data_IF_223169174420
#
_entry.id   IF_223169174420
#
_cell.length_a   1.000
_cell.length_b   1.000
_cell.length_c   1.000
_cell.angle_alpha   90.00
_cell.angle_beta   90.00
_cell.angle_gamma   90.00
#
_symmetry.space_group_name_H-M   'P 1'
#
loop_
_entity.id
_entity.type
_entity.pdbx_description
1 polymer ?
#
# COMPACT_ATOMS: atom_id res chain seq x y z
N UNK A 1 11.51 -9.69 -8.06
CA UNK A 1 11.99 -9.39 -8.93
C UNK A 1 12.33 -9.04 -10.32
N UNK A 2 11.93 -10.12 -11.63
CA UNK A 2 12.24 -9.49 -12.77
C UNK A 2 10.87 -8.77 -12.68
N UNK A 3 9.67 -9.49 -12.52
CA UNK A 3 8.09 -8.80 -12.95
C UNK A 3 8.06 -7.50 -12.32
N UNK A 4 8.83 -6.64 -11.10
CA UNK A 4 9.18 -6.05 -10.73
C UNK A 4 10.32 -4.64 -11.60
N UNK A 5 11.57 -4.96 -12.15
CA UNK A 5 12.46 -4.34 -12.54
C UNK A 5 13.10 -4.63 -11.31
N UNK A 6 13.22 -5.03 -10.31
CA UNK A 6 14.39 -4.96 -9.60
C UNK A 6 15.44 -5.75 -9.62
N UNK A 7 16.92 -4.90 -9.44
CA UNK A 7 18.11 -5.38 -9.70
C UNK A 7 19.07 -5.71 -8.04
N UNK A 8 19.96 -6.26 -8.20
CA UNK A 8 20.97 -6.03 -7.38
C UNK A 8 20.76 -6.68 -5.62
N UNK A 9 19.89 -8.03 -5.87
CA UNK A 9 19.63 -8.16 -4.36
C UNK A 9 20.62 -8.97 -3.42
N UNK A 10 20.49 -8.30 -1.98
CA UNK A 10 21.48 -8.41 -1.50
C UNK A 10 20.73 -9.30 -0.32
N UNK A 11 21.08 -10.16 0.21
CA UNK A 11 20.58 -11.19 1.81
C UNK A 11 20.64 -10.35 3.15
N UNK A 12 19.83 -10.11 3.42
CA UNK A 12 19.52 -9.50 4.49
C UNK A 12 18.60 -9.88 5.83
N UNK A 13 18.63 -9.42 6.75
CA UNK A 13 17.40 -9.81 8.21
C UNK A 13 16.97 -8.38 8.01
N UNK A 14 15.17 -8.02 8.54
CA UNK A 14 14.33 -7.91 8.61
C UNK A 14 14.86 -6.38 9.33
N UNK A 15 15.20 -6.50 10.35
CA UNK A 15 15.64 -5.54 11.33
C UNK A 15 16.76 -4.84 10.42
N UNK A 16 17.69 -5.78 9.85
CA UNK A 16 18.76 -4.66 8.88
C UNK A 16 18.43 -3.87 7.38
N UNK A 17 17.16 -4.55 7.15
CA UNK A 17 16.11 -3.67 5.82
C UNK A 17 15.50 -2.54 6.48
N UNK A 18 15.05 -3.00 8.36
CA UNK A 18 14.04 -1.86 8.00
C UNK A 18 14.63 -0.12 8.34
N UNK A 19 15.83 -0.73 8.91
CA UNK A 19 16.66 0.53 9.07
C UNK A 19 17.20 1.24 8.02
N UNK A 20 17.31 0.37 6.94
CA UNK A 20 17.15 1.30 5.33
C UNK A 20 16.53 1.81 4.65
N UNK A 21 14.96 1.05 5.16
CA UNK A 21 13.67 2.02 4.57
C UNK A 21 13.31 2.75 5.39
N UNK A 22 13.38 2.43 6.15
CA UNK A 22 13.19 4.08 7.33
C UNK A 22 13.74 4.79 7.40
N UNK A 23 15.07 4.83 6.85
CA UNK A 23 16.14 6.16 6.51
C UNK A 23 15.53 6.71 4.86
N UNK A 24 15.15 5.67 3.75
CA UNK A 24 14.50 6.06 2.35
C UNK A 24 12.85 6.65 2.65
N UNK A 25 12.35 6.38 3.87
CA UNK A 25 11.63 6.82 3.98
C UNK A 25 11.20 8.16 4.42
N UNK A 26 12.13 9.08 4.68
CA UNK A 26 11.76 10.20 5.61
C UNK A 26 12.59 11.32 4.39
N UNK A 27 12.70 12.51 4.48
CA UNK A 27 12.44 13.33 3.89
C UNK A 27 11.21 13.75 2.05
N UNK A 28 11.82 14.59 1.61
CA UNK A 28 11.14 15.19 0.51
C UNK A 28 12.04 14.62 -0.77
N UNK A 29 11.61 14.28 -2.13
CA UNK A 29 12.18 14.09 -2.92
C UNK A 29 13.52 14.86 -3.66
N UNK A 30 13.57 16.24 -2.46
CA UNK A 30 14.79 16.97 -2.87
C UNK A 30 15.90 16.97 -1.79
N UNK A 31 15.70 16.17 -0.68
CA UNK A 31 16.55 16.62 0.41
C UNK A 31 16.69 14.78 0.60
N UNK A 32 15.89 13.80 0.39
CA UNK A 32 16.30 12.29 0.05
C UNK A 32 16.07 11.74 -1.53
N UNK A 33 17.04 12.17 -2.55
CA UNK A 33 17.44 11.44 -3.44
C UNK A 33 17.13 10.39 -4.00
N UNK A 34 17.72 9.53 -2.68
CA UNK A 34 17.58 7.84 -2.63
C UNK A 34 16.32 7.34 -1.96
N UNK A 35 15.65 8.40 -2.18
CA UNK A 35 14.28 7.26 -1.41
C UNK A 35 13.45 6.56 -2.08
N UNK A 36 13.43 6.52 -3.37
CA UNK A 36 13.26 5.52 -4.13
C UNK A 36 14.01 4.56 -4.60
N UNK A 37 14.79 4.72 -3.97
CA UNK A 37 16.22 3.62 -5.05
C UNK A 37 16.18 2.32 -4.69
N UNK A 38 15.26 1.85 -3.45
CA UNK A 38 15.60 0.49 -2.66
C UNK A 38 14.10 0.21 -2.50
N UNK A 39 14.16 -1.29 -2.51
CA UNK A 39 12.73 -1.84 -1.33
C UNK A 39 13.61 -3.19 -0.85
N UNK A 40 12.84 -3.77 0.24
CA UNK A 40 12.59 -4.75 0.71
C UNK A 40 12.08 -5.50 0.37
N UNK A 41 12.30 -6.94 0.02
CA UNK A 41 11.78 -8.06 -0.63
C UNK A 41 11.51 -8.71 0.51
N UNK A 42 10.49 -9.51 1.03
CA UNK A 42 10.33 -10.44 2.07
C UNK A 42 10.74 -11.51 1.60
N UNK A 43 11.26 -12.69 2.39
CA UNK A 43 10.64 -14.32 2.11
C UNK A 43 9.46 -14.59 1.77
N UNK A 44 8.97 -15.54 1.17
CA UNK A 44 7.33 -16.03 1.67
C UNK A 44 6.85 -15.90 2.34
N UNK A 45 5.90 -15.37 2.86
CA UNK A 45 5.40 -15.31 4.35
C UNK A 45 3.80 -15.67 3.95
N UNK A 46 3.39 -16.70 5.11
CA UNK A 46 2.30 -17.22 4.38
C UNK A 46 1.53 -16.99 3.00
N UNK A 47 2.47 -17.80 2.00
CA UNK A 47 2.26 -17.16 0.58
C UNK A 47 2.39 -16.45 0.10
N UNK A 48 2.43 -15.20 1.20
CA UNK A 48 2.64 -13.62 0.33
C UNK A 48 4.26 -13.38 0.32
N UNK A 49 4.45 -12.44 -0.56
CA UNK A 49 6.05 -11.84 -0.69
C UNK A 49 5.58 -10.41 -0.30
N UNK A 50 6.18 -9.71 0.45
CA UNK A 50 5.86 -8.08 0.88
C UNK A 50 7.24 -7.94 0.16
N UNK A 51 7.23 -6.66 -0.70
CA UNK A 51 7.43 -5.44 -0.84
C UNK A 51 7.54 -4.06 -0.45
N UNK A 52 8.44 -3.16 0.45
CA UNK A 52 8.18 -2.67 1.72
C UNK A 52 9.37 -1.61 1.04
N UNK A 53 8.46 -0.41 0.81
CA UNK A 53 9.38 0.87 0.72
C UNK A 53 8.72 1.80 -0.08
N UNK A 54 9.07 2.96 -0.21
CA UNK A 54 8.45 4.33 -0.70
C UNK A 54 8.49 4.24 -2.40
N UNK A 55 8.75 3.72 -2.82
CA UNK A 55 8.59 2.97 -4.15
C UNK A 55 6.90 2.22 -4.49
N UNK A 56 6.50 1.44 -3.73
CA UNK A 56 5.39 0.89 -3.38
C UNK A 56 4.30 1.91 -3.21
N UNK A 57 4.19 2.82 -2.90
CA UNK A 57 3.16 3.98 -2.52
C UNK A 57 1.89 4.15 -3.44
N UNK A 58 0.89 3.65 -3.12
CA UNK A 58 0.22 3.61 -4.16
C UNK A 58 -0.81 5.36 -4.23
N UNK A 59 -0.24 6.00 -3.46
CA UNK A 59 -0.68 7.44 -3.81
C UNK A 59 0.17 8.71 -3.63
N UNK A 60 1.79 7.83 -4.22
CA UNK A 60 2.40 9.26 -4.39
C UNK A 60 1.93 9.82 -5.90
N UNK A 61 2.19 10.86 -5.85
CA UNK A 61 2.04 11.98 -6.91
C UNK A 61 3.15 11.34 -8.03
N UNK A 62 4.00 11.18 -7.89
CA UNK A 62 4.89 10.91 -9.51
C UNK A 62 4.55 9.25 -9.45
N UNK A 63 4.22 8.46 -8.65
CA UNK A 63 3.93 6.74 -9.43
C UNK A 63 2.51 6.14 -8.87
N UNK A 64 1.89 6.64 -8.36
CA UNK A 64 0.53 6.35 -8.08
C UNK A 64 -0.01 5.31 -9.42
N UNK A 65 -0.06 6.11 -10.98
CA UNK A 65 -0.21 5.65 -11.84
C UNK A 65 0.54 3.89 -12.12
N UNK A 66 1.88 4.45 -12.37
CA UNK A 66 2.73 3.05 -12.27
C UNK A 66 2.20 1.90 -11.11
N UNK A 67 2.35 1.90 -9.89
CA UNK A 67 1.65 1.37 -9.03
C UNK A 67 0.20 0.47 -9.32
N UNK A 68 -0.42 1.36 -9.62
CA UNK A 68 -1.92 1.07 -10.24
C UNK A 68 -1.79 -0.45 -11.52
N UNK A 69 -0.72 0.02 -12.28
CA UNK A 69 -0.29 -1.01 -13.59
C UNK A 69 0.39 -2.11 -12.99
N UNK A 70 1.33 -2.05 -11.71
CA UNK A 70 1.82 -2.99 -11.17
C UNK A 70 1.60 -3.79 -10.62
N UNK A 71 -0.10 -3.19 -10.08
CA UNK A 71 -0.92 -4.43 -9.52
C UNK A 71 -1.52 -4.91 -10.42
N UNK A 72 -2.10 -4.79 -10.91
CA UNK A 72 -2.92 -5.24 -12.56
C UNK A 72 -2.13 -6.16 -12.80
N UNK A 73 -0.73 -6.03 -13.04
CA UNK A 73 0.51 -7.44 -13.99
C UNK A 73 0.85 -8.01 -12.82
N UNK A 74 0.79 -7.80 -11.76
CA UNK A 74 0.99 -8.79 -10.98
C UNK A 74 -0.09 -9.87 -10.53
N UNK A 75 -1.30 -9.61 -10.06
CA UNK A 75 -2.64 -9.88 -10.03
C UNK A 75 -2.69 -10.90 -11.46
N UNK A 76 -2.86 -10.32 -12.13
CA UNK A 76 -2.64 -11.10 -13.73
C UNK A 76 -2.01 -12.83 -13.56
N UNK A 77 -0.96 -12.56 -13.01
CA UNK A 77 0.19 -13.67 -12.85
C UNK A 77 0.06 -14.49 -11.68
N UNK A 78 -0.45 -13.96 -10.40
CA UNK A 78 0.08 -14.26 -9.22
C UNK A 78 -1.18 -14.43 -8.41
N UNK A 79 -2.60 -14.08 -9.39
CA UNK A 79 -4.42 -14.03 -8.76
C UNK A 79 -4.76 -12.85 -8.24
N UNK A 80 -3.85 -12.32 -7.09
CA UNK A 80 -4.16 -11.00 -6.46
C UNK A 80 -2.62 -10.42 -6.27
N UNK A 81 -2.70 -9.02 -6.41
CA UNK A 81 -1.84 -7.78 -5.75
C UNK A 81 -2.65 -6.75 -5.29
N UNK A 82 -1.48 -6.21 -3.82
CA UNK A 82 -2.30 -5.34 -3.25
C UNK A 82 -1.01 -4.24 -3.04
N UNK A 83 -1.58 -2.95 -2.77
CA UNK A 83 -0.67 -2.08 -2.28
C UNK A 83 -1.19 -1.28 -1.16
N UNK A 84 -0.43 -0.55 -0.58
CA UNK A 84 -0.57 -0.18 0.50
C UNK A 84 0.41 1.33 1.06
N UNK A 85 -0.43 2.51 1.64
CA UNK A 85 0.63 3.18 2.26
C UNK A 85 -0.29 3.19 3.81
N UNK A 86 0.79 3.71 4.82
CA UNK A 86 0.00 3.45 6.43
C UNK A 86 0.94 5.32 6.88
N UNK A 87 1.01 6.48 7.26
CA UNK A 87 1.66 7.26 7.94
C UNK A 87 1.21 7.10 9.11
N UNK A 88 2.22 6.35 10.13
CA UNK A 88 1.82 6.49 11.67
C UNK A 88 1.86 7.48 12.23
N UNK A 89 2.88 8.70 12.03
CA UNK A 89 2.22 10.21 12.38
C UNK A 89 0.88 10.76 11.89
N UNK A 90 0.04 9.69 11.78
CA UNK A 90 -1.85 10.19 11.86
C UNK A 90 -1.74 11.30 10.15
N UNK A 91 -0.66 10.36 9.20
CA UNK A 91 -0.56 10.87 7.65
C UNK A 91 -1.60 10.47 6.78
N UNK A 92 -2.50 9.90 7.29
CA UNK A 92 -3.34 8.72 6.51
C UNK A 92 -2.91 7.51 6.04
N UNK A 93 -3.68 7.08 5.12
CA UNK A 93 -3.94 5.39 4.37
C UNK A 93 -4.44 5.56 3.23
N UNK A 94 -3.75 4.91 2.11
CA UNK A 94 -4.12 4.23 1.25
C UNK A 94 -4.28 2.85 1.01
N UNK A 95 -5.04 2.69 -0.08
CA UNK A 95 -4.90 0.97 -0.72
C UNK A 95 -5.25 0.82 -2.15
N UNK A 96 -4.59 0.10 -2.56
CA UNK A 96 -5.04 -0.43 -3.97
C UNK A 96 -5.07 -2.40 -4.36
N UNK A 97 -6.50 -2.87 -4.20
CA UNK A 97 -6.52 -3.89 -4.68
C UNK A 97 -6.75 -4.47 -6.19
N UNK A 98 -5.61 -5.30 -6.54
CA UNK A 98 -6.32 -5.86 -7.53
C UNK A 98 -6.17 -7.23 -7.85
N UNK A 99 -6.90 -8.08 -8.37
CA UNK A 99 -7.73 -9.26 -8.48
C UNK A 99 -7.50 -10.16 -10.27
N UNK A 100 -6.71 -10.68 -10.64
CA UNK A 100 -6.47 -11.41 -12.05
C UNK A 100 -6.41 -10.81 -13.04
N UNK A 101 -5.85 -9.81 -12.77
CA UNK A 101 -5.57 -8.58 -14.37
C UNK A 101 -6.11 -7.40 -13.70
N UNK A 102 -7.37 -6.82 -12.71
CA UNK A 102 -8.25 -6.12 -12.82
C UNK A 102 -8.19 -5.25 -11.20
N UNK A 103 -8.04 -3.74 -11.54
CA UNK A 103 -7.59 -3.12 -10.45
C UNK A 103 -9.40 -3.00 -9.83
N UNK A 104 -9.48 -3.98 -8.75
CA UNK A 104 -10.77 -3.92 -7.72
C UNK A 104 -11.50 -2.48 -7.47
N UNK A 105 -10.27 -1.78 -6.38
CA UNK A 105 -10.29 -0.63 -5.60
C UNK A 105 -9.06 -0.05 -5.47
N UNK A 106 -9.34 1.11 -5.61
CA UNK A 106 -8.12 2.36 -5.18
C UNK A 106 -8.90 3.29 -4.26
N UNK A 107 -8.32 3.48 -3.31
CA UNK A 107 -9.02 4.11 -2.10
C UNK A 107 -7.83 5.51 -1.54
N UNK A 108 -7.78 6.84 -1.45
CA UNK A 108 -6.53 7.66 -0.76
C UNK A 108 -7.70 8.30 0.42
N UNK A 109 -7.01 8.45 1.85
CA UNK A 109 -7.05 9.41 2.14
C UNK A 109 -6.29 9.55 3.17
N UNK A 110 -5.04 10.83 2.77
CA UNK A 110 -3.84 11.52 3.51
C UNK A 110 -4.22 12.85 4.28
N UNK A 111 -5.30 13.25 3.86
CA UNK A 111 -5.89 14.86 4.13
C UNK A 111 -5.24 15.81 2.48
N UNK A 112 -4.90 15.15 1.66
CA UNK A 112 -4.71 16.41 0.28
C UNK A 112 -5.77 16.31 -0.50
N UNK A 113 -5.30 17.49 -0.91
CA UNK A 113 -6.98 17.77 -1.44
C UNK A 113 -7.11 16.95 -3.14
N UNK A 114 -6.27 16.34 -3.26
CA UNK A 114 -6.34 15.50 -4.80
C UNK A 114 -6.53 13.87 -4.32
N UNK A 115 -6.38 13.20 -2.83
CA UNK A 115 -7.06 12.22 -2.41
C UNK A 115 -8.28 11.81 -3.35
N UNK A 116 -9.32 12.39 -3.96
CA UNK A 116 -10.39 11.86 -4.46
C UNK A 116 -10.45 11.58 -5.69
N UNK A 117 -9.52 11.76 -6.09
CA UNK A 117 -8.99 11.72 -7.51
C UNK A 117 -7.97 10.10 -7.50
N UNK A 118 -7.61 9.48 -6.47
CA UNK A 118 -7.15 8.49 -6.08
C UNK A 118 -8.64 7.27 -5.84
N UNK A 119 -9.79 7.55 -5.80
CA UNK A 119 -10.91 6.90 -5.63
C UNK A 119 -11.15 5.91 -6.75
N UNK A 120 -11.16 5.09 -6.74
CA UNK A 120 -11.42 4.08 -8.16
C UNK A 120 -12.05 2.48 -7.09
N UNK A 121 -13.15 2.35 -7.98
CA UNK A 121 -14.18 0.96 -7.81
C UNK A 121 -15.04 1.07 -6.75
N UNK A 122 -15.66 0.02 -6.30
CA UNK A 122 -16.67 -0.22 -5.21
C UNK A 122 -16.09 -0.03 -4.13
N UNK A 123 -16.39 0.64 -2.93
CA UNK A 123 -16.32 0.22 -1.68
C UNK A 123 -15.70 -1.24 -0.97
N UNK A 124 -14.98 -1.91 -0.11
CA UNK A 124 -14.17 -2.97 -0.03
C UNK A 124 -15.40 -3.05 1.07
N UNK A 125 -15.93 -4.83 1.58
CA UNK A 125 -16.90 -5.14 2.40
C UNK A 125 -16.44 -4.19 3.89
N UNK A 126 -15.05 -4.43 4.18
CA UNK A 126 -14.31 -3.89 5.05
C UNK A 126 -14.77 -2.22 5.17
N UNK A 127 -14.66 -1.68 4.53
CA UNK A 127 -15.19 -0.09 4.26
C UNK A 127 -16.73 -0.20 4.42
N UNK A 128 -17.26 -0.90 4.26
CA UNK A 128 -18.80 -0.61 3.90
C UNK A 128 -19.19 -1.24 5.49
N UNK A 129 -18.83 -2.28 6.24
CA UNK A 129 -18.67 -2.83 7.53
C UNK A 129 -18.67 -1.80 8.65
N UNK A 130 -17.66 -1.11 8.30
CA UNK A 130 -16.94 0.31 9.18
C UNK A 130 -18.33 1.65 8.96
N UNK A 131 -18.17 2.20 7.88
CA UNK A 131 -19.34 2.94 7.61
C UNK A 131 -20.64 2.66 7.90
N UNK A 132 -20.95 1.49 7.99
CA UNK A 132 -22.31 0.64 8.92
C UNK A 132 -22.38 0.97 10.16
N UNK A 133 -20.83 0.68 10.82
CA UNK A 133 -20.32 1.01 12.22
C UNK A 133 -20.71 2.20 12.94
N UNK A 134 -20.50 3.33 12.58
CA UNK A 134 -20.34 4.88 12.09
C UNK A 134 -21.70 5.19 11.54
N UNK A 135 -22.69 4.29 11.66
CA UNK A 135 -24.11 4.93 11.52
C UNK A 135 -24.13 5.52 9.91
N UNK A 136 -23.17 5.28 9.01
CA UNK A 136 -22.91 5.93 7.18
C UNK A 136 -23.77 4.89 6.73
N UNK A 137 -24.22 5.59 5.48
CA UNK A 137 -24.35 4.76 4.17
C UNK A 137 -22.92 3.83 3.60
N UNK A 138 -23.30 2.27 3.51
CA UNK A 138 -22.24 1.17 2.99
C UNK A 138 -21.36 1.97 2.01
N UNK A 139 -22.15 3.11 0.75
CA UNK A 139 -21.76 3.56 -0.35
C UNK A 139 -21.60 4.85 -0.29
N UNK A 140 -20.87 5.12 -0.48
CA UNK A 140 -20.60 7.06 -0.62
C UNK A 140 -21.95 7.22 -1.86
N UNK A 141 -22.46 8.06 -1.78
CA UNK A 141 -23.86 8.70 -2.53
C UNK A 141 -23.21 10.16 -2.69
N UNK A 142 -23.19 11.29 -3.37
CA UNK A 142 -23.21 12.41 -3.27
C UNK A 142 -24.41 13.11 -2.62
N UNK A 143 -25.46 12.39 -3.66
CA UNK A 143 -26.84 12.63 -3.15
C UNK A 143 -27.33 12.58 -1.72
N UNK A 144 -26.80 11.86 -0.58
CA UNK A 144 -26.70 12.22 0.66
C UNK A 144 -25.10 12.34 1.34
N UNK A 145 -24.42 13.07 0.88
CA UNK A 145 -23.51 13.89 1.30
C UNK A 145 -23.60 14.76 2.32
N UNK A 146 -23.02 14.25 3.84
CA UNK A 146 -23.13 14.90 5.04
C UNK A 146 -21.52 15.67 5.56
N UNK A 147 -21.12 16.59 5.23
CA UNK A 147 -19.87 16.96 5.24
C UNK A 147 -19.50 16.22 6.83
N UNK A 148 -19.90 16.64 7.59
CA UNK A 148 -19.63 16.56 9.20
C UNK A 148 -19.47 14.49 9.48
N UNK A 149 -20.40 14.14 9.18
CA UNK A 149 -20.14 12.75 9.35
C UNK A 149 -19.19 12.24 7.80
N UNK A 150 -18.71 12.71 6.79
CA UNK A 150 -18.16 12.11 5.83
C UNK A 150 -16.70 12.83 6.35
N UNK A 151 -16.19 14.03 7.46
CA UNK A 151 -15.02 14.14 8.18
C UNK A 151 -14.85 13.16 9.25
N UNK A 152 -15.88 12.68 9.85
CA UNK A 152 -15.25 11.93 10.72
C UNK A 152 -15.27 10.40 9.99
N UNK A 153 -15.55 9.89 8.62
CA UNK A 153 -15.48 8.78 7.83
C UNK A 153 -13.81 9.05 7.86
N UNK A 154 -13.24 10.40 7.30
CA UNK A 154 -11.79 10.67 7.07
C UNK A 154 -11.01 10.56 8.18
N UNK A 155 -11.44 10.69 8.96
CA UNK A 155 -10.58 10.57 10.33
C UNK A 155 -10.70 9.20 10.39
N UNK A 156 -11.39 7.98 10.12
CA UNK A 156 -11.75 6.66 10.53
C UNK A 156 -10.29 5.79 9.37
N UNK A 157 -10.62 6.27 8.04
CA UNK A 157 -10.28 6.07 6.89
C UNK A 157 -8.86 5.94 6.98
N UNK A 158 -7.88 7.19 7.70
CA UNK A 158 -6.68 7.34 8.13
C UNK A 158 -5.74 5.63 8.59
N UNK A 159 -7.07 5.35 9.23
CA UNK A 159 -5.89 3.86 10.42
C UNK A 159 -7.01 3.02 9.02
N UNK A 160 -7.20 2.42 8.14
CA UNK A 160 -7.59 1.29 7.43
C UNK A 160 -7.21 0.67 6.79
N UNK A 161 -5.47 0.94 6.46
CA UNK A 161 -4.54 0.07 5.51
C UNK A 161 -4.08 -1.20 6.12
N UNK A 162 -3.51 -0.70 7.61
CA UNK A 162 -3.66 -2.51 7.56
C UNK A 162 -4.57 -3.42 8.51
N UNK A 163 -5.51 -2.63 8.34
CA UNK A 163 -7.02 -3.82 9.33
C UNK A 163 -7.46 -4.44 7.53
N UNK A 164 -7.65 -3.34 6.30
CA UNK A 164 -7.28 -4.19 5.06
C UNK A 164 -6.42 -4.84 4.88
N UNK A 165 -5.54 -4.97 5.00
CA UNK A 165 -3.87 -5.81 4.63
C UNK A 165 -4.28 -7.07 5.34
N UNK A 166 -4.55 -7.04 6.55
CA UNK A 166 -4.44 -7.97 7.78
C UNK A 166 -6.53 -8.92 7.07
N UNK A 167 -7.01 -8.40 6.50
CA UNK A 167 -8.13 -9.11 6.23
C UNK A 167 -8.38 -9.53 4.44
N UNK A 168 -7.48 -9.29 3.72
CA UNK A 168 -7.15 -9.59 2.68
C UNK A 168 -5.89 -10.46 2.29
N UNK A 169 -5.05 -10.41 3.09
CA UNK A 169 -4.08 -10.81 2.93
C UNK A 169 -3.23 -10.74 3.93
N UNK A 170 -1.96 -10.17 4.25
CA UNK A 170 -0.88 -9.97 5.36
C UNK A 170 -0.40 -8.60 5.79
N UNK A 171 -0.65 -8.05 6.66
CA UNK A 171 -0.09 -6.73 7.45
C UNK A 171 1.44 -7.31 8.13
N UNK A 172 2.01 -6.45 7.25
CA UNK A 172 3.66 -5.98 8.06
C UNK A 172 3.66 -5.83 9.23
N UNK A 173 2.34 -5.51 10.02
CA UNK A 173 2.32 -4.99 11.29
C UNK A 173 1.48 -6.20 12.22
N UNK A 174 1.29 -7.03 11.76
CA UNK A 174 0.49 -8.18 12.25
C UNK A 174 2.02 -9.75 11.91
N UNK A 175 2.76 -9.41 11.89
CA UNK A 175 4.21 -10.68 11.58
C UNK A 175 4.15 -11.16 12.90
N UNK A 176 4.05 -12.55 13.08
CA UNK A 176 4.67 -12.76 14.51
C UNK A 176 5.43 -14.07 14.22
N UNK A 177 6.23 -14.38 14.69
CA UNK A 177 7.13 -15.67 15.02
C UNK A 177 6.59 -17.31 14.58
N UNK A 178 5.42 -17.25 14.86
CA UNK A 178 4.51 -18.50 14.56
C UNK A 178 3.72 -18.96 12.96
N UNK A 179 4.53 -17.79 12.04
CA UNK A 179 3.81 -17.83 10.55
C UNK A 179 5.01 -18.66 9.91
N UNK A 180 4.59 -19.19 9.00
CA UNK A 180 5.38 -20.00 8.18
C UNK A 180 5.96 -19.16 6.71
N UNK A 181 7.32 -19.40 7.11
CA UNK A 181 8.34 -18.32 6.39
C UNK A 181 9.58 -19.58 5.50
N UNK A 182 9.28 -18.95 4.27
CA UNK A 182 9.72 -19.73 3.44
C UNK A 182 11.25 -18.79 2.25
N UNK A 183 12.30 -19.04 2.41
CA UNK A 183 13.32 -18.61 1.88
C UNK A 183 13.83 -17.06 2.43
N UNK A 184 14.83 -16.35 1.93
CA UNK A 184 15.16 -15.17 2.13
C UNK A 184 14.98 -13.58 2.40
N UNK A 185 14.91 -13.16 3.18
CA UNK A 185 14.52 -11.14 2.76
C UNK A 185 15.73 -10.78 1.81
N UNK A 186 15.51 -9.75 0.67
CA UNK A 186 16.48 -9.01 -0.04
C UNK A 186 16.35 -7.45 0.06
N UNK A 187 17.47 -6.65 0.15
CA UNK A 187 17.48 -5.42 -0.10
C UNK A 187 17.39 -5.87 -1.79
N UNK A 188 16.76 -4.72 -2.57
CA UNK A 188 17.35 -4.78 -4.26
C UNK A 188 16.89 -3.63 -4.57
N UNK A 189 17.72 -2.88 -5.87
CA UNK A 189 17.45 -1.72 -6.46
C UNK A 189 16.19 -1.70 -6.97
N UNK A 190 15.84 -0.68 -6.87
CA UNK A 190 14.71 -0.25 -7.87
C UNK A 190 14.68 0.25 -9.34
N UNK A 191 14.23 -0.06 -10.51
CA UNK A 191 14.25 0.62 -11.95
C UNK A 191 14.62 2.23 -11.71
N UNK A 192 15.93 2.82 -12.23
CA UNK A 192 15.62 3.88 -12.04
C UNK A 192 14.45 4.79 -13.24
N UNK A 193 13.90 5.78 -12.92
CA UNK A 193 12.81 6.79 -13.84
C UNK A 193 13.46 7.19 -14.85
N UNK A 194 13.01 6.40 -16.04
CA UNK A 194 13.20 6.77 -17.42
C UNK A 194 12.60 8.14 -17.32
N UNK A 195 14.13 8.81 -17.01
CA UNK A 195 14.03 10.77 -17.70
C UNK A 195 13.58 11.11 -19.20
#
# INVERSE_FOLDING_TARGET
>A
MASLGLTRPVPVTFAEAEAVIDEDGHGEAEDNPDGLARVYVSPEIEGWTLVIGPWCDPCSTDRSDEVLRLCANLSSRYGVAQAYYFGTQNDGSAWLIAEHGVVVRRYCETGEIDDGLLTLGKPLAQEQAERQRMGLPPTWNESERNDEVEAEWKWRAFDMAPEIATALGISPLALTESMRVRGVGVLAETPVPVR
#
